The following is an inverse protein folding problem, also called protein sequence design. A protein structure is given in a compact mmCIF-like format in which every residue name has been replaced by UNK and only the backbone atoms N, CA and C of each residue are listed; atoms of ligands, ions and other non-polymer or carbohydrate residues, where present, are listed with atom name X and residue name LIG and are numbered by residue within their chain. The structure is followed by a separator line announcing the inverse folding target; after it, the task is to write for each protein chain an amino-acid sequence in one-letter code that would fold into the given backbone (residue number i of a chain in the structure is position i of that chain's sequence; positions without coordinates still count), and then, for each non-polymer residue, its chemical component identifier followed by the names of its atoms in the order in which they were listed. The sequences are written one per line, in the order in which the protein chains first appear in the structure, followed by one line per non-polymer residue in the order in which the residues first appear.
data_IF_039485019334
#
_entry.id   IF_039485019334
#
_cell.length_a   1.000
_cell.length_b   1.000
_cell.length_c   1.000
_cell.angle_alpha   90.00
_cell.angle_beta   90.00
_cell.angle_gamma   90.00
#
_symmetry.space_group_name_H-M   'P 1'
#
loop_
_entity.id
_entity.type
_entity.pdbx_description
1 polymer ?
#
# COMPACT_ATOMS: atom_id res chain seq x y z
N UNK A 1 22.31 -7.36 17.97
CA UNK A 1 20.89 -7.00 17.96
C UNK A 1 19.94 -7.50 16.96
N UNK A 2 18.80 -7.63 16.46
CA UNK A 2 18.48 -7.57 15.51
C UNK A 2 17.78 -6.17 15.05
N UNK A 3 17.93 -6.13 13.78
CA UNK A 3 17.42 -4.58 12.85
C UNK A 3 15.93 -4.79 13.00
N UNK A 4 15.13 -3.58 13.56
CA UNK A 4 13.73 -3.55 13.35
C UNK A 4 13.58 -2.40 11.94
N UNK A 5 12.38 -3.11 11.26
CA UNK A 5 12.23 -2.84 10.03
C UNK A 5 11.27 -1.62 10.46
N UNK A 6 11.20 -0.52 10.15
CA UNK A 6 10.32 0.52 10.36
C UNK A 6 9.26 1.05 9.02
N UNK A 7 8.52 0.30 9.23
CA UNK A 7 7.19 0.97 7.64
C UNK A 7 6.53 2.03 8.28
N UNK A 8 6.64 2.98 6.97
CA UNK A 8 5.64 4.12 7.64
C UNK A 8 4.38 4.45 6.51
N UNK A 9 3.01 3.74 6.94
CA UNK A 9 2.15 4.15 6.38
C UNK A 9 1.82 5.69 6.01
N UNK A 10 2.10 6.60 5.10
CA UNK A 10 2.35 7.90 4.74
C UNK A 10 0.64 8.53 4.09
N UNK A 11 -0.15 7.54 3.69
CA UNK A 11 -1.76 8.23 3.47
C UNK A 11 -2.69 6.41 3.67
N UNK A 12 -4.19 6.64 3.15
CA UNK A 12 -4.80 5.40 3.05
C UNK A 12 -5.62 6.33 2.40
N UNK A 13 -6.97 5.06 1.87
CA UNK A 13 -8.22 5.59 0.98
C UNK A 13 -9.35 5.78 2.02
N UNK A 14 -9.34 5.84 3.56
CA UNK A 14 -10.49 6.00 4.10
C UNK A 14 -10.70 7.70 4.94
N UNK A 15 -9.45 8.02 5.36
CA UNK A 15 -9.53 9.77 5.59
C UNK A 15 -9.20 10.56 5.02
N UNK A 16 -9.75 11.54 4.87
CA UNK A 16 -9.63 12.89 4.33
C UNK A 16 -9.62 14.00 4.89
N UNK A 17 -8.87 15.04 4.26
CA UNK A 17 -8.49 16.32 4.65
C UNK A 17 -9.34 17.19 5.42
N UNK A 18 -11.01 16.52 5.48
CA UNK A 18 -11.61 17.29 6.76
C UNK A 18 -11.77 16.36 7.92
N UNK A 19 -11.21 15.12 7.87
CA UNK A 19 -10.81 14.32 8.87
C UNK A 19 -9.85 14.62 9.30
N UNK A 20 -8.86 14.88 8.38
CA UNK A 20 -7.02 15.21 9.11
C UNK A 20 -6.45 16.53 7.63
N UNK A 21 -6.20 17.84 8.29
CA UNK A 21 -5.46 18.59 6.88
C UNK A 21 -4.21 17.98 6.45
N UNK A 22 -3.94 17.26 7.33
CA UNK A 22 -2.27 16.58 6.78
C UNK A 22 -2.65 15.67 6.16
N UNK A 23 -3.75 14.97 5.69
CA UNK A 23 -3.48 13.64 4.69
C UNK A 23 -3.02 13.73 3.22
N UNK A 24 -1.96 13.29 2.84
CA UNK A 24 -1.64 13.69 1.17
C UNK A 24 -2.48 13.25 0.49
N UNK A 25 -2.53 14.29 -0.38
CA UNK A 25 -3.41 14.21 -1.82
C UNK A 25 -2.20 13.89 -3.04
N UNK A 26 -1.99 15.24 -2.94
CA UNK A 26 -1.17 15.05 -4.35
C UNK A 26 0.54 14.74 -4.32
N UNK A 27 0.95 14.65 -5.84
CA UNK A 27 2.54 14.09 -5.61
C UNK A 27 3.33 14.41 -4.47
N UNK A 28 3.68 15.87 -4.68
CA UNK A 28 4.14 16.51 -3.64
C UNK A 28 3.98 16.45 -2.46
N UNK A 29 2.68 16.47 -1.97
CA UNK A 29 2.32 16.44 -0.35
C UNK A 29 2.79 14.65 -0.39
N UNK A 30 2.76 13.75 -0.94
CA UNK A 30 3.31 12.35 -1.14
C UNK A 30 4.76 12.07 -1.11
N UNK A 31 5.50 13.33 -1.87
CA UNK A 31 6.35 13.06 -2.02
C UNK A 31 7.44 13.65 -0.92
N UNK A 32 6.74 14.91 -0.11
CA UNK A 32 6.77 15.54 1.43
C UNK A 32 6.96 14.46 2.69
N UNK A 33 5.53 13.84 2.50
CA UNK A 33 5.71 12.88 3.80
C UNK A 33 6.66 11.55 3.95
N UNK A 34 6.50 11.33 2.70
CA UNK A 34 7.66 9.87 1.97
C UNK A 34 8.80 10.66 2.88
N UNK A 35 9.67 11.66 2.09
CA UNK A 35 10.60 11.96 2.60
C UNK A 35 11.07 12.07 3.91
N UNK A 36 10.12 13.30 4.97
CA UNK A 36 10.26 12.95 6.27
C UNK A 36 10.01 11.76 6.81
N UNK A 37 9.41 10.78 6.43
CA UNK A 37 9.54 9.10 7.14
C UNK A 37 10.67 9.27 6.50
N UNK A 38 11.46 8.88 5.49
CA UNK A 38 12.58 8.48 5.24
C UNK A 38 14.04 9.38 5.92
N UNK A 39 13.53 10.80 6.28
CA UNK A 39 14.77 11.12 7.09
C UNK A 39 14.85 10.97 8.55
N UNK A 40 13.21 10.59 9.16
CA UNK A 40 13.40 9.90 10.70
C UNK A 40 14.02 8.13 10.43
N UNK A 41 14.30 7.91 9.53
CA UNK A 41 14.66 6.24 9.35
C UNK A 41 13.62 5.32 9.28
N UNK A 42 12.30 5.66 8.77
CA UNK A 42 12.01 4.56 7.53
C UNK A 42 12.58 4.25 6.88
N UNK A 43 12.46 2.48 6.87
CA UNK A 43 13.37 1.63 5.47
C UNK A 43 12.06 1.19 4.81
N UNK A 44 10.56 1.76 4.38
CA UNK A 44 9.88 1.37 3.79
C UNK A 44 8.67 2.26 4.16
N UNK A 45 8.08 2.78 2.90
CA UNK A 45 7.25 3.55 2.70
C UNK A 45 6.10 2.62 1.99
N UNK A 46 5.00 2.31 2.73
CA UNK A 46 2.99 1.82 2.53
C UNK A 46 3.21 3.11 1.82
N UNK A 47 2.68 2.92 0.47
CA UNK A 47 2.43 3.69 -0.92
C UNK A 47 0.67 3.28 -1.37
N UNK A 48 -0.31 3.87 -0.90
CA UNK A 48 -1.85 4.31 -1.13
C UNK A 48 -1.47 5.33 -1.93
N UNK A 49 -2.16 5.69 -3.23
CA UNK A 49 -2.15 6.80 -4.04
C UNK A 49 -3.80 7.44 -4.43
N UNK A 50 -3.85 8.71 -4.61
CA UNK A 50 -4.78 9.39 -4.43
C UNK A 50 -5.05 10.39 -5.99
N UNK A 51 -5.99 10.38 -6.25
CA UNK A 51 -6.06 12.20 -7.31
C UNK A 51 -6.36 13.33 -6.28
N UNK A 52 -5.55 14.25 -7.05
CA UNK A 52 -5.20 15.81 -6.37
C UNK A 52 -6.65 15.97 -5.78
N UNK A 53 -7.52 15.43 -6.12
CA UNK A 53 -9.17 15.84 -5.54
C UNK A 53 -9.14 15.12 -4.21
N UNK A 54 -8.73 14.12 -4.22
CA UNK A 54 -8.68 13.21 -2.54
C UNK A 54 -8.93 11.88 -2.81
N UNK A 55 -9.56 11.29 -4.06
CA UNK A 55 -10.02 9.92 -4.59
C UNK A 55 -9.25 9.29 -4.80
N UNK A 56 -9.26 7.94 -4.16
CA UNK A 56 -8.57 7.00 -3.98
C UNK A 56 -8.51 6.63 -5.37
N UNK A 57 -7.41 5.77 -5.79
CA UNK A 57 -6.94 5.38 -7.00
C UNK A 57 -5.98 4.02 -7.10
N UNK A 58 -5.86 3.26 -8.13
CA UNK A 58 -5.09 2.20 -8.32
C UNK A 58 -4.60 2.26 -9.43
N UNK A 59 -4.54 3.39 -10.41
CA UNK A 59 -3.94 3.91 -11.39
C UNK A 59 -2.68 3.86 -11.64
N UNK A 60 -2.42 2.68 -12.62
CA UNK A 60 -0.56 2.56 -12.78
C UNK A 60 0.04 3.75 -12.92
N UNK A 61 -0.48 4.74 -14.02
CA UNK A 61 0.34 6.00 -14.03
C UNK A 61 0.07 6.87 -13.31
N UNK A 62 -0.71 7.22 -11.72
CA UNK A 62 -0.37 7.30 -11.00
C UNK A 62 0.53 7.10 -9.62
N UNK A 63 0.59 5.72 -9.60
CA UNK A 63 1.65 4.87 -8.36
C UNK A 63 2.89 5.54 -9.37
N UNK A 64 3.17 5.12 -10.42
CA UNK A 64 4.59 5.43 -11.24
C UNK A 64 4.94 6.94 -11.05
N UNK A 65 3.96 7.34 -11.24
CA UNK A 65 4.03 9.19 -10.86
C UNK A 65 5.04 9.79 -9.81
N UNK A 66 4.16 8.96 -8.92
CA UNK A 66 4.32 9.17 -7.20
C UNK A 66 5.87 8.80 -6.95
N UNK A 67 5.81 7.37 -7.34
CA UNK A 67 7.33 6.22 -6.93
C UNK A 67 8.20 6.78 -7.92
N UNK A 68 8.19 7.53 -9.12
CA UNK A 68 9.54 8.08 -9.65
C UNK A 68 9.86 9.28 -8.53
N UNK A 69 9.08 10.50 -8.17
CA UNK A 69 9.24 11.40 -7.61
C UNK A 69 9.41 11.18 -6.10
N UNK A 70 9.22 9.99 -5.33
CA UNK A 70 9.77 9.34 -3.94
C UNK A 70 11.53 9.58 -4.44
N UNK A 71 11.72 8.55 -5.13
CA UNK A 71 12.77 7.84 -6.13
C UNK A 71 13.86 8.69 -5.96
N UNK A 72 12.91 10.22 -6.33
CA UNK A 72 14.21 11.15 -6.70
C UNK A 72 15.17 11.68 -5.00
N UNK A 73 14.02 11.92 -4.15
CA UNK A 73 14.14 11.88 -2.61
C UNK A 73 14.98 11.28 -2.20
N UNK A 74 14.50 10.15 -1.83
CA UNK A 74 14.14 9.26 -1.30
C UNK A 74 14.78 7.17 -1.80
N UNK A 75 16.13 7.57 -2.42
CA UNK A 75 16.71 6.48 -3.60
C UNK A 75 16.67 5.21 -2.76
N UNK A 76 17.17 5.10 -0.95
CA UNK A 76 17.19 3.69 -1.15
C UNK A 76 16.31 3.11 -0.47
N UNK A 77 15.10 3.83 -0.04
CA UNK A 77 13.64 3.60 0.71
C UNK A 77 13.16 2.20 -0.37
N UNK A 78 12.53 1.42 0.55
CA UNK A 78 11.79 0.34 -0.22
C UNK A 78 10.20 0.99 -0.72
N UNK A 79 9.77 0.94 -1.48
CA UNK A 79 8.62 1.45 -1.59
C UNK A 79 7.64 0.22 -1.91
N UNK A 80 6.32 0.07 -1.11
CA UNK A 80 5.30 -0.82 -1.10
C UNK A 80 4.09 -0.11 -1.50
N UNK A 81 3.89 -0.34 -2.81
CA UNK A 81 2.58 -0.20 -3.50
C UNK A 81 1.15 -0.74 -2.66
N UNK A 82 0.14 -0.17 -2.45
CA UNK A 82 -1.27 -0.53 -1.64
C UNK A 82 -1.74 -1.60 -2.89
N UNK A 83 -2.16 -2.82 -2.43
CA UNK A 83 -3.01 -3.37 -3.66
C UNK A 83 -4.33 -3.58 -3.02
N UNK A 84 -4.95 -2.40 -1.92
CA UNK A 84 -6.18 -2.47 -1.37
C UNK A 84 -6.82 -1.55 -1.91
N UNK A 85 -6.26 -0.65 -2.45
CA UNK A 85 -7.51 0.15 -2.62
C UNK A 85 -8.96 0.35 -1.93
N UNK A 86 -9.75 0.69 -2.40
CA UNK A 86 -10.94 1.54 -1.95
C UNK A 86 -11.89 0.01 -1.87
N UNK A 87 -12.92 0.20 -1.09
CA UNK A 87 -14.31 -0.55 -1.51
C UNK A 87 -15.04 -0.64 -2.63
N UNK A 88 -15.26 -1.95 -3.14
CA UNK A 88 -15.91 -2.16 -4.41
C UNK A 88 -14.80 -1.77 -5.54
N UNK A 89 -13.60 -1.74 -5.46
CA UNK A 89 -12.50 -1.92 -6.78
C UNK A 89 -12.08 -3.24 -6.85
N UNK A 90 -12.21 -3.84 -8.32
CA UNK A 90 -12.23 -4.75 -8.67
C UNK A 90 -10.81 -5.76 -8.74
N UNK A 91 -10.29 -6.96 -8.55
CA UNK A 91 -8.97 -7.67 -8.51
C UNK A 91 -7.83 -6.78 -9.29
N UNK A 92 -8.70 -6.33 -10.98
CA UNK A 92 -7.92 -6.06 -11.88
C UNK A 92 -7.34 -4.63 -11.85
N UNK A 93 -8.13 -3.52 -11.22
CA UNK A 93 -7.79 -2.31 -10.45
C UNK A 93 -6.82 -2.69 -9.94
N UNK A 94 -7.23 -3.29 -8.33
CA UNK A 94 -5.96 -3.50 -7.38
C UNK A 94 -4.74 -3.98 -7.73
N UNK A 95 -4.74 -4.72 -8.94
CA UNK A 95 -3.16 -5.25 -9.53
C UNK A 95 -2.40 -4.16 -9.87
N UNK A 96 -3.11 -3.18 -10.20
CA UNK A 96 -1.78 -1.71 -11.37
C UNK A 96 -1.52 -1.73 -10.55
N UNK A 97 -1.21 -1.14 -9.34
CA UNK A 97 -0.38 -0.89 -8.64
C UNK A 97 1.24 -1.82 -8.78
N UNK A 98 1.18 -2.68 -8.96
CA UNK A 98 2.28 -3.29 -9.32
C UNK A 98 2.65 -3.54 -10.34
N UNK A 99 2.33 -2.81 -11.37
CA UNK A 99 2.59 -2.84 -12.87
C UNK A 99 3.45 -1.84 -13.06
N UNK A 100 3.84 -1.15 -12.36
CA UNK A 100 5.42 0.02 -12.33
C UNK A 100 6.37 -0.37 -12.36
N UNK A 101 7.19 0.68 -13.14
CA UNK A 101 8.58 0.09 -13.05
C UNK A 101 9.51 0.98 -12.85
N UNK A 102 10.75 0.39 -12.23
CA UNK A 102 10.64 -1.16 -12.06
C UNK A 102 9.96 -1.71 -10.99
N UNK A 103 10.11 -2.80 -11.24
CA UNK A 103 8.82 -3.82 -10.63
C UNK A 103 9.33 -3.59 -8.86
N UNK A 104 8.13 -3.55 -8.05
CA UNK A 104 8.29 -2.97 -6.90
C UNK A 104 8.91 -4.45 -6.21
N UNK A 105 9.68 -3.83 -5.39
CA UNK A 105 10.48 -5.31 -4.29
C UNK A 105 9.51 -5.95 -3.78
N UNK A 106 8.07 -5.23 -2.62
CA UNK A 106 7.41 -5.24 -2.09
C UNK A 106 5.74 -5.29 -2.41
N UNK A 107 5.01 -5.65 -2.27
CA UNK A 107 3.65 -5.35 -2.01
C UNK A 107 2.43 -5.71 -1.29
N UNK A 108 1.61 -4.90 -0.71
CA UNK A 108 0.64 -5.48 -0.45
C UNK A 108 -0.24 -6.94 -0.29
N UNK A 109 -0.61 -7.62 0.57
CA UNK A 109 -1.18 -8.79 0.26
C UNK A 109 -2.01 -9.16 1.35
N UNK A 110 -3.83 -8.34 1.16
CA UNK A 110 -4.55 -8.34 2.29
C UNK A 110 -5.19 -10.09 2.19
N UNK A 111 -5.09 -11.03 3.85
CA UNK A 111 -5.14 -11.85 4.12
C UNK A 111 -6.73 -12.77 4.16
N UNK A 112 -7.32 -11.89 4.37
CA UNK A 112 -8.99 -11.81 4.27
C UNK A 112 -9.99 -11.15 4.11
N UNK A 113 -11.19 -11.46 3.89
CA UNK A 113 -12.51 -9.89 3.98
C UNK A 113 -12.58 -9.55 5.15
N UNK A 114 -13.00 -8.35 5.61
CA UNK A 114 -12.75 -7.62 6.73
C UNK A 114 -13.99 -6.60 6.58
N UNK A 115 -14.52 -5.90 7.83
CA UNK A 115 -15.41 -4.41 7.96
C UNK A 115 -14.39 -3.76 7.31
N UNK A 116 -14.40 -2.45 6.63
CA UNK A 116 -13.82 -1.30 6.39
C UNK A 116 -14.32 -0.31 6.79
N UNK A 117 -14.73 -0.16 7.70
CA UNK A 117 -15.63 0.94 8.80
C UNK A 117 -17.10 0.75 8.03
N UNK A 118 -17.91 0.51 9.36
CA UNK A 118 -19.38 0.83 9.13
C UNK A 118 -19.96 0.38 8.64
N UNK A 119 -20.59 -0.12 7.71
CA UNK A 119 -21.41 -1.64 7.09
C UNK A 119 -20.79 -2.16 5.16
N UNK A 120 -19.23 -1.48 5.39
CA UNK A 120 -18.75 -1.76 3.98
C UNK A 120 -17.81 -3.04 4.34
N UNK A 121 -17.95 -3.58 3.03
CA UNK A 121 -17.04 -4.79 3.56
C UNK A 121 -15.96 -4.84 2.06
N UNK A 122 -14.83 -4.75 2.68
CA UNK A 122 -13.66 -5.08 2.12
C UNK A 122 -13.20 -6.38 1.45
N UNK A 123 -13.42 -6.98 0.42
CA UNK A 123 -13.38 -8.41 0.00
C UNK A 123 -12.42 -8.84 -0.41
N UNK A 124 -11.62 -10.03 0.28
CA UNK A 124 -10.78 -10.79 0.01
C UNK A 124 -11.29 -12.22 0.18
N UNK A 125 -11.14 -12.60 -0.97
CA UNK A 125 -11.75 -14.00 -1.16
C UNK A 125 -10.75 -14.98 -1.09
N UNK A 126 -10.20 -16.19 -0.99
CA UNK A 126 -9.29 -17.22 -1.50
C UNK A 126 -8.80 -17.35 -2.35
N UNK A 127 -10.08 -17.08 -3.54
CA UNK A 127 -9.60 -16.67 -4.94
C UNK A 127 -8.38 -15.26 -4.79
N UNK A 128 -8.84 -14.26 -4.45
CA UNK A 128 -8.45 -13.34 -4.52
C UNK A 128 -6.70 -13.24 -4.13
N UNK A 129 -6.63 -13.76 -3.08
CA UNK A 129 -5.44 -13.91 -2.23
C UNK A 129 -4.85 -15.16 -2.87
N UNK A 130 -5.04 -15.64 -3.43
CA UNK A 130 -4.29 -16.91 -4.28
C UNK A 130 -3.89 -16.39 -5.45
N UNK A 131 -4.68 -15.39 -5.95
CA UNK A 131 -4.19 -15.12 -7.63
C UNK A 131 -3.39 -13.80 -7.15
N UNK A 132 -3.58 -12.72 -6.28
CA UNK A 132 -2.70 -11.73 -6.05
C UNK A 132 -1.21 -12.51 -5.66
N UNK A 133 -1.12 -13.39 -4.91
CA UNK A 133 -0.22 -14.89 -4.49
C UNK A 133 0.58 -14.92 -5.65
N UNK A 134 0.09 -15.46 -6.75
CA UNK A 134 1.01 -16.31 -7.66
C UNK A 134 1.22 -15.11 -8.72
N UNK A 135 0.21 -13.82 -8.77
CA UNK A 135 0.60 -12.78 -10.02
C UNK A 135 2.04 -12.12 -9.16
N UNK A 136 2.39 -11.50 -7.78
CA UNK A 136 3.38 -11.48 -7.26
C UNK A 136 4.74 -11.95 -7.39
N UNK A 137 3.97 -13.48 -6.97
CA UNK A 137 5.44 -14.58 -7.64
C UNK A 137 5.75 -14.35 -9.25
N UNK A 138 4.83 -14.48 -9.94
CA UNK A 138 5.50 -14.56 -11.48
C UNK A 138 6.68 -13.49 -11.58
N UNK A 139 6.19 -11.91 -10.80
CA UNK A 139 6.60 -10.56 -10.79
C UNK A 139 7.59 -10.42 -10.31
N UNK A 140 8.38 -11.77 -9.04
CA UNK A 140 9.17 -11.42 -8.12
C UNK A 140 9.14 -10.37 -7.46
N UNK A 141 7.79 -9.77 -6.92
CA UNK A 141 7.42 -9.27 -5.71
C UNK A 141 7.40 -9.70 -4.69
N UNK A 142 7.75 -9.37 -3.84
CA UNK A 142 7.53 -9.90 -2.36
C UNK A 142 6.56 -9.67 -1.96
N UNK A 143 5.14 -10.60 -1.50
CA UNK A 143 3.90 -9.94 -0.75
C UNK A 143 4.21 -10.20 0.83
N UNK A 144 3.98 -8.71 1.31
CA UNK A 144 3.68 -8.36 2.96
C UNK A 144 1.95 -9.00 3.17
N UNK A 145 2.03 -10.32 4.02
CA UNK A 145 0.84 -10.46 4.37
C UNK A 145 0.12 -9.48 5.48
N UNK A 146 -0.90 -9.20 5.22
CA UNK A 146 -1.91 -8.44 6.12
C UNK A 146 -2.80 -9.09 6.39
N UNK A 147 -2.86 -9.48 7.92
CA UNK A 147 -4.05 -9.95 8.46
C UNK A 147 -4.94 -9.00 9.68
N UNK A 148 -6.50 -8.60 9.67
CA UNK A 148 -6.63 -8.13 10.38
C UNK A 148 -7.53 -8.83 11.58
N UNK A 149 -7.52 -10.00 11.61
CA UNK A 149 -8.02 -10.57 12.34
C UNK A 149 -6.66 -11.11 13.67
N UNK A 150 -6.64 -10.61 15.00
CA UNK A 150 -5.98 -10.66 16.38
C UNK A 150 -5.92 -11.80 16.41
N UNK A 151 -6.61 -12.93 16.34
CA UNK A 151 -6.49 -14.41 16.65
C UNK A 151 -5.59 -14.99 15.23
N UNK A 152 -5.17 -14.66 14.15
CA UNK A 152 -4.32 -15.19 13.24
C UNK A 152 -3.08 -14.88 13.81
N UNK A 153 -2.95 -13.88 13.97
CA UNK A 153 -1.49 -13.55 14.36
C UNK A 153 -1.05 -14.41 16.22
N UNK A 154 -1.92 -14.42 16.68
CA UNK A 154 -2.06 -15.51 18.05
C UNK A 154 -1.78 -16.90 17.21
N UNK A 155 -2.24 -17.67 16.33
CA UNK A 155 -2.54 -18.95 16.43
C UNK A 155 -1.27 -19.14 15.35
N UNK A 156 -0.29 -18.10 14.70
CA UNK A 156 1.19 -18.70 14.43
C UNK A 156 1.69 -19.59 15.35
N UNK A 157 2.38 -20.57 14.69
CA UNK A 157 2.66 -21.90 15.75
C UNK A 157 3.87 -20.98 15.66
N UNK A 158 4.55 -21.12 17.19
CA UNK A 158 6.06 -20.85 17.87
C UNK A 158 6.68 -21.34 17.41
#
# INVERSE_FOLDING_TARGET
MEKLIISACICGAEVTKENNPAVPYTVEEIVREAKSAYDAGAALIHLPVRWDDGTPTQDKGRFQECVDAIRKVCPDVIIQPSTGGAVGMTDLERLQSTEITPTPEMATLDCGTCNFGGDEIFINTDNTINNFGDIMKERGIKPECRSEEHTSELQSPQ
#
